data_IF_479056361248
#
_entry.id   IF_479056361248
#
_cell.length_a   1.000
_cell.length_b   1.000
_cell.length_c   1.000
_cell.angle_alpha   90.00
_cell.angle_beta   90.00
_cell.angle_gamma   90.00
#
_symmetry.space_group_name_H-M   'P 1'
#
loop_
_entity.id
_entity.type
_entity.pdbx_description
1 polymer ?
#
# COMPACT_ATOMS: atom_id res chain seq x y z
N UNK A 1 -36.37 -48.34 -36.56
CA UNK A 1 -35.25 -46.87 -37.14
C UNK A 1 -36.22 -46.19 -35.90
N UNK A 2 -35.45 -46.59 -34.55
CA UNK A 2 -35.42 -45.40 -33.54
C UNK A 2 -33.91 -45.64 -33.08
N UNK A 3 -33.38 -44.32 -33.71
CA UNK A 3 -31.90 -44.19 -33.18
C UNK A 3 -31.89 -43.37 -31.98
N UNK A 4 -30.71 -43.61 -30.94
CA UNK A 4 -31.05 -43.33 -29.60
C UNK A 4 -29.07 -42.39 -30.01
N UNK A 5 -29.72 -41.14 -29.72
CA UNK A 5 -28.36 -40.20 -29.80
C UNK A 5 -28.01 -40.12 -28.64
N UNK A 6 -26.88 -40.22 -28.12
CA UNK A 6 -26.32 -40.34 -26.77
C UNK A 6 -25.41 -38.75 -26.93
N UNK A 7 -25.94 -38.12 -26.40
CA UNK A 7 -25.26 -36.65 -25.85
C UNK A 7 -24.05 -37.35 -25.10
N UNK A 8 -22.74 -37.28 -25.16
CA UNK A 8 -21.55 -36.75 -24.77
C UNK A 8 -21.23 -35.59 -24.35
N UNK A 9 -22.26 -35.15 -22.91
CA UNK A 9 -21.94 -33.69 -22.20
C UNK A 9 -19.81 -33.66 -21.51
N UNK A 10 -19.31 -33.78 -22.60
CA UNK A 10 -18.06 -32.92 -22.01
C UNK A 10 -17.74 -31.70 -21.00
N UNK A 11 -18.11 -32.17 -19.83
CA UNK A 11 -17.48 -31.54 -18.90
C UNK A 11 -15.88 -31.14 -18.80
N UNK A 12 -15.62 -29.78 -19.57
CA UNK A 12 -14.39 -29.74 -19.51
C UNK A 12 -13.98 -28.84 -18.00
N UNK A 13 -13.79 -29.94 -16.88
CA UNK A 13 -13.36 -28.87 -15.52
C UNK A 13 -11.73 -28.29 -16.08
N UNK A 14 -12.23 -26.89 -16.31
CA UNK A 14 -10.95 -25.99 -15.83
C UNK A 14 -11.07 -26.47 -14.11
N UNK A 15 -9.35 -27.25 -14.67
CA UNK A 15 -8.22 -27.41 -13.21
C UNK A 15 -8.57 -25.87 -12.84
N UNK A 16 -9.14 -25.24 -12.21
CA UNK A 16 -8.32 -24.01 -11.30
C UNK A 16 -7.70 -23.89 -10.78
N UNK A 17 -6.38 -24.14 -11.35
CA UNK A 17 -4.87 -24.45 -10.62
C UNK A 17 -4.89 -23.46 -9.47
N UNK A 18 -4.87 -23.91 -7.91
CA UNK A 18 -5.18 -23.01 -7.02
C UNK A 18 -3.61 -22.84 -7.06
N UNK A 19 -3.78 -21.29 -7.23
CA UNK A 19 -2.54 -20.69 -7.67
C UNK A 19 -1.75 -20.28 -6.38
N UNK A 20 -0.32 -21.29 -6.00
CA UNK A 20 0.34 -21.67 -5.08
C UNK A 20 0.98 -19.47 -4.26
N UNK A 21 0.99 -19.69 -3.40
CA UNK A 21 1.40 -17.94 -2.41
C UNK A 21 2.29 -18.86 -1.62
N UNK A 22 3.58 -18.57 -1.37
CA UNK A 22 4.09 -17.32 -2.81
C UNK A 22 4.41 -17.56 -3.97
N UNK A 23 4.29 -16.60 -4.87
CA UNK A 23 4.23 -16.72 -6.19
C UNK A 23 6.05 -16.48 -6.22
N UNK A 24 6.53 -17.64 -7.34
CA UNK A 24 8.14 -17.63 -7.26
C UNK A 24 8.39 -16.12 -8.23
N UNK A 25 7.75 -15.36 -8.96
CA UNK A 25 7.80 -14.03 -9.53
C UNK A 25 8.36 -13.24 -8.26
N UNK A 26 7.54 -13.07 -7.53
CA UNK A 26 7.52 -12.13 -6.33
C UNK A 26 9.27 -12.86 -5.22
N UNK A 27 9.27 -14.13 -5.22
CA UNK A 27 10.41 -14.65 -4.55
C UNK A 27 11.43 -13.87 -5.26
N UNK A 28 11.37 -13.84 -6.61
CA UNK A 28 12.66 -14.00 -7.46
C UNK A 28 13.09 -12.06 -7.46
N UNK A 29 12.30 -11.31 -6.85
CA UNK A 29 11.95 -9.72 -7.01
C UNK A 29 13.40 -9.48 -6.37
N UNK A 30 13.61 -10.36 -4.82
CA UNK A 30 14.45 -9.99 -3.67
C UNK A 30 14.90 -8.73 -3.36
N UNK A 31 15.06 -7.43 -4.06
CA UNK A 31 15.42 -6.42 -3.73
C UNK A 31 13.89 -5.13 -4.29
N UNK A 32 13.87 -4.61 -3.68
CA UNK A 32 12.30 -3.57 -4.05
C UNK A 32 13.22 -2.13 -3.68
N UNK A 33 12.74 -1.15 -4.34
CA UNK A 33 12.64 -0.03 -3.67
C UNK A 33 11.06 0.26 -2.98
N UNK A 34 11.40 1.03 -1.75
CA UNK A 34 10.09 1.54 -1.20
C UNK A 34 10.15 3.65 -1.70
N UNK A 35 9.09 3.68 -1.34
CA UNK A 35 8.62 5.61 -1.61
C UNK A 35 8.00 6.13 -0.83
N UNK A 36 8.38 7.01 0.30
CA UNK A 36 7.45 7.13 1.16
C UNK A 36 7.38 8.76 0.27
N UNK A 37 6.01 9.11 0.00
CA UNK A 37 6.15 10.54 -0.80
C UNK A 37 4.45 10.84 -0.32
N UNK A 38 4.49 12.18 0.53
CA UNK A 38 2.89 12.73 0.86
C UNK A 38 3.13 14.15 0.96
N UNK A 39 2.47 14.26 1.83
CA UNK A 39 2.44 16.22 2.13
C UNK A 39 3.40 16.58 3.13
N UNK A 40 3.94 15.63 3.89
CA UNK A 40 4.95 15.47 4.97
C UNK A 40 6.27 15.93 4.46
N UNK A 41 6.08 15.86 2.98
CA UNK A 41 7.41 15.85 1.95
C UNK A 41 7.49 17.48 1.91
N UNK A 42 6.29 18.27 1.96
CA UNK A 42 6.79 19.68 1.89
C UNK A 42 6.74 20.10 2.79
N UNK A 43 7.14 19.58 4.03
CA UNK A 43 7.17 19.85 5.62
C UNK A 43 9.46 19.60 5.56
N UNK A 44 9.46 18.61 4.93
CA UNK A 44 11.15 17.83 4.62
C UNK A 44 11.49 17.83 6.27
N UNK A 45 11.00 17.54 7.18
CA UNK A 45 10.94 17.75 8.92
C UNK A 45 11.03 18.93 9.51
N UNK A 46 10.90 19.92 9.46
CA UNK A 46 11.59 21.03 9.79
C UNK A 46 9.40 21.90 10.01
N UNK A 47 9.32 22.72 10.99
CA UNK A 47 7.58 22.98 11.11
C UNK A 47 8.43 24.58 12.30
N UNK A 48 7.17 25.44 11.61
CA UNK A 48 7.64 27.10 11.83
C UNK A 48 9.05 27.10 11.96
N UNK A 49 10.06 27.00 11.05
CA UNK A 49 11.06 26.88 11.15
C UNK A 49 12.30 26.13 11.82
N UNK A 50 11.60 25.37 12.89
CA UNK A 50 12.36 24.70 13.53
C UNK A 50 12.57 22.85 13.34
N UNK A 51 13.48 22.75 13.51
CA UNK A 51 13.62 20.74 12.97
C UNK A 51 12.59 20.02 14.08
N UNK A 52 11.88 19.30 13.27
CA UNK A 52 11.66 18.03 14.38
C UNK A 52 12.17 16.88 14.88
N UNK A 53 12.91 16.82 16.09
CA UNK A 53 13.64 16.34 16.51
C UNK A 53 13.25 14.80 16.66
N UNK A 54 12.32 14.61 16.74
CA UNK A 54 11.52 13.27 17.24
C UNK A 54 10.58 12.48 16.29
N UNK A 55 10.78 11.11 16.46
CA UNK A 55 10.18 10.17 15.41
C UNK A 55 10.96 10.12 13.74
N UNK A 56 10.03 10.23 13.11
CA UNK A 56 10.09 9.85 11.80
C UNK A 56 9.31 11.31 11.26
N UNK A 57 9.66 11.54 9.71
CA UNK A 57 9.62 13.09 9.21
C UNK A 57 8.10 12.67 8.80
N UNK A 58 8.21 11.91 8.08
CA UNK A 58 6.37 11.10 7.52
C UNK A 58 5.06 11.33 8.97
N UNK A 59 5.80 11.52 10.11
CA UNK A 59 4.72 11.84 11.22
C UNK A 59 5.00 12.57 11.61
N UNK A 60 5.22 13.40 11.09
CA UNK A 60 5.89 15.06 11.40
C UNK A 60 4.18 15.91 12.06
N UNK A 61 2.92 15.53 11.17
CA UNK A 61 1.61 15.98 12.02
C UNK A 61 1.40 15.84 13.54
N UNK A 62 1.65 14.15 13.55
CA UNK A 62 1.71 13.87 15.16
C UNK A 62 2.96 14.06 15.62
N UNK A 63 4.00 14.45 15.51
CA UNK A 63 5.06 14.51 16.17
C UNK A 63 5.59 16.60 16.38
N UNK A 64 5.13 16.90 15.70
CA UNK A 64 5.01 18.23 15.85
C UNK A 64 3.56 18.75 16.44
N UNK A 65 2.85 18.26 16.98
CA UNK A 65 1.25 18.58 17.00
C UNK A 65 0.22 19.63 15.91
N UNK A 66 0.58 19.16 14.61
CA UNK A 66 0.08 19.66 14.32
C UNK A 66 -1.42 19.33 13.96
N UNK A 67 -2.63 20.58 13.73
CA UNK A 67 -3.91 19.91 13.80
C UNK A 67 -4.24 19.52 12.03
N UNK A 68 -4.84 18.52 12.18
CA UNK A 68 -5.38 18.20 11.18
C UNK A 68 -5.61 18.97 10.22
N UNK A 69 -6.48 19.97 10.41
CA UNK A 69 -6.88 20.80 8.88
C UNK A 69 -5.73 21.70 8.88
N UNK A 70 -5.11 21.92 9.57
CA UNK A 70 -3.46 23.02 8.97
C UNK A 70 -2.65 21.56 8.56
N UNK A 71 -2.96 20.71 8.80
CA UNK A 71 -1.87 19.97 8.34
C UNK A 71 -2.66 19.56 7.10
N UNK A 72 -4.17 19.20 6.70
CA UNK A 72 -4.57 19.35 5.55
C UNK A 72 -4.68 20.21 4.43
N UNK A 73 -4.80 21.58 5.22
CA UNK A 73 -4.05 22.60 4.13
C UNK A 73 -2.93 22.81 3.38
N UNK A 74 -1.98 21.97 3.71
CA UNK A 74 -0.81 21.65 2.94
C UNK A 74 -0.59 20.94 1.87
N UNK A 75 -1.77 20.72 1.08
CA UNK A 75 -2.14 20.34 0.01
C UNK A 75 -2.52 21.51 -1.15
N UNK A 76 -2.56 22.29 -0.45
CA UNK A 76 -2.56 23.32 -1.51
C UNK A 76 -1.20 23.88 -1.95
N UNK A 77 -0.04 23.32 -1.21
CA UNK A 77 1.41 23.56 -2.04
C UNK A 77 2.01 22.19 -2.61
N UNK A 78 1.62 21.25 -2.06
CA UNK A 78 1.66 19.98 -2.94
C UNK A 78 1.34 20.11 -4.09
N UNK A 79 2.76 20.37 -4.76
CA UNK A 79 2.75 20.16 -6.48
C UNK A 79 3.77 19.80 -7.17
N UNK A 80 4.21 18.54 -7.14
CA UNK A 80 5.43 18.15 -7.78
C UNK A 80 5.54 18.01 -9.20
N UNK A 81 5.66 19.16 -9.55
CA UNK A 81 5.88 19.53 -11.09
C UNK A 81 7.49 18.75 -12.20
N UNK A 82 8.10 18.49 -11.29
CA UNK A 82 8.99 17.65 -11.26
C UNK A 82 9.29 16.17 -11.37
N UNK A 83 7.76 15.61 -11.27
CA UNK A 83 7.17 14.11 -11.04
C UNK A 83 7.57 13.42 -12.50
N UNK A 84 8.62 12.29 -12.23
CA UNK A 84 9.00 11.70 -13.79
C UNK A 84 9.14 10.09 -13.33
N UNK A 85 7.83 9.43 -13.29
CA UNK A 85 7.76 7.96 -13.18
C UNK A 85 8.30 7.10 -13.70
N UNK A 86 9.29 7.32 -14.81
CA UNK A 86 9.77 6.55 -16.03
C UNK A 86 11.54 7.00 -15.43
N UNK A 87 11.88 8.06 -14.84
CA UNK A 87 13.07 8.01 -14.25
C UNK A 87 13.37 7.72 -12.84
N UNK A 88 12.12 7.33 -12.22
CA UNK A 88 12.43 6.55 -11.12
C UNK A 88 12.13 5.03 -11.41
N UNK A 89 11.70 4.58 -12.27
CA UNK A 89 11.30 3.29 -12.77
C UNK A 89 12.82 2.70 -13.05
N UNK A 90 13.74 3.92 -14.26
CA UNK A 90 14.88 3.72 -14.31
C UNK A 90 15.88 3.52 -13.46
N UNK A 91 15.79 4.65 -12.35
CA UNK A 91 16.40 4.48 -11.29
C UNK A 91 16.45 2.88 -10.31
N UNK A 92 15.50 2.85 -10.33
CA UNK A 92 15.43 1.29 -9.36
C UNK A 92 15.99 0.00 -10.39
N UNK A 93 15.59 0.60 -11.62
CA UNK A 93 16.64 -0.77 -12.13
C UNK A 93 18.01 -0.52 -12.16
N UNK A 94 18.64 0.94 -12.48
CA UNK A 94 19.53 0.88 -12.20
C UNK A 94 20.37 0.59 -10.94
N UNK A 95 20.28 0.43 -9.68
CA UNK A 95 20.25 -0.22 -8.59
C UNK A 95 20.42 -1.54 -8.56
N UNK A 96 19.41 -2.35 -9.60
CA UNK A 96 19.61 -3.56 -9.82
C UNK A 96 17.49 -4.27 -9.28
N UNK A 97 17.09 -2.81 -9.00
CA UNK A 97 15.87 -3.39 -7.96
C UNK A 97 14.88 -4.27 -8.76
N UNK A 98 13.94 -4.69 -8.23
CA UNK A 98 12.97 -5.44 -9.09
C UNK A 98 11.27 -5.65 -9.29
N UNK A 99 11.24 -4.94 -8.39
CA UNK A 99 9.73 -3.61 -7.74
C UNK A 99 9.92 -2.47 -7.36
N UNK A 100 9.04 -1.79 -6.90
CA UNK A 100 8.75 -0.72 -5.64
C UNK A 100 7.12 -0.63 -5.30
N UNK A 101 7.63 -0.43 -4.35
CA UNK A 101 6.70 -0.26 -3.31
C UNK A 101 6.12 1.13 -2.88
N UNK A 102 5.43 1.54 -3.41
CA UNK A 102 4.98 3.15 -2.74
C UNK A 102 3.41 3.27 -2.33
N UNK A 103 3.28 4.46 -1.40
CA UNK A 103 2.83 4.76 -0.02
C UNK A 103 1.16 5.56 -1.06
N UNK A 104 0.95 4.49 -1.03
CA UNK A 104 -1.06 4.74 -1.35
C UNK A 104 -1.35 5.83 -0.81
N UNK A 105 -1.60 5.59 0.61
CA UNK A 105 -2.02 6.66 2.00
C UNK A 105 -1.35 6.15 3.04
N UNK A 106 -0.38 6.91 3.60
CA UNK A 106 0.47 7.00 4.86
C UNK A 106 -0.74 7.07 6.18
N UNK A 107 -0.25 7.34 6.90
CA UNK A 107 -1.07 7.13 8.37
C UNK A 107 -1.58 8.79 8.72
N UNK A 108 -1.00 9.81 7.60
CA UNK A 108 -1.80 10.78 7.46
C UNK A 108 -2.91 11.51 6.99
N UNK A 109 -3.36 10.08 6.12
CA UNK A 109 -4.75 9.80 5.38
C UNK A 109 -4.77 10.28 4.07
N UNK A 110 -3.57 11.39 3.86
CA UNK A 110 -3.48 12.00 2.29
C UNK A 110 -3.17 10.72 1.38
N UNK A 111 -4.42 10.21 0.15
CA UNK A 111 -4.16 9.53 -0.74
C UNK A 111 -3.64 10.17 -1.82
N UNK A 112 -2.12 9.37 -1.89
CA UNK A 112 -1.49 9.50 -3.52
C UNK A 112 -1.95 9.00 -4.73
N UNK A 113 -3.52 9.00 -4.94
CA UNK A 113 -4.16 8.71 -6.30
C UNK A 113 -5.66 9.10 -5.99
N UNK A 114 -6.27 9.22 -6.85
CA UNK A 114 -7.70 9.54 -7.20
C UNK A 114 -8.58 8.58 -5.96
N UNK A 115 -8.93 8.72 -4.60
CA UNK A 115 -10.07 8.16 -4.09
C UNK A 115 -11.24 8.66 -4.19
N UNK A 116 -12.38 7.57 -4.33
CA UNK A 116 -13.94 8.10 -4.63
C UNK A 116 -14.45 8.48 -3.24
N UNK A 117 -13.82 7.70 -2.01
CA UNK A 117 -14.30 7.94 -0.60
C UNK A 117 -13.39 9.03 0.05
N UNK A 118 -13.11 10.00 -0.66
CA UNK A 118 -12.17 11.49 0.28
C UNK A 118 -11.60 12.23 -0.90
N UNK A 119 -12.17 13.53 -0.08
CA UNK A 119 -11.58 14.49 -1.11
C UNK A 119 -10.22 14.91 -0.70
N UNK A 120 -9.43 14.29 0.29
CA UNK A 120 -8.23 14.53 0.78
C UNK A 120 -7.31 13.68 0.16
N UNK A 121 -6.91 13.74 -1.27
CA UNK A 121 -6.72 13.45 -2.37
C UNK A 121 -5.56 13.63 -3.35
N UNK A 122 -4.60 13.63 -3.77
CA UNK A 122 -3.68 14.61 -4.53
C UNK A 122 -4.50 15.13 -6.07
N UNK A 123 -5.46 13.98 -6.25
CA UNK A 123 -6.22 14.79 -7.44
C UNK A 123 -7.10 16.06 -7.01
N UNK A 124 -7.79 16.06 -5.90
CA UNK A 124 -8.96 16.98 -5.20
C UNK A 124 -8.71 17.88 -4.79
N UNK A 125 -7.24 17.58 -3.97
CA UNK A 125 -7.15 18.44 -2.72
C UNK A 125 -5.78 19.15 -3.22
N UNK A 126 -5.01 19.20 -4.26
CA UNK A 126 -3.45 19.65 -5.10
C UNK A 126 -3.86 20.74 -5.95
N UNK A 127 -3.12 21.04 -6.25
CA UNK A 127 -3.17 21.99 -7.71
C UNK A 127 -1.96 21.29 -8.49
N UNK A 128 -1.53 19.98 -7.96
CA UNK A 128 -1.28 19.11 -9.11
C UNK A 128 -2.44 18.24 -10.26
N UNK A 129 -2.92 17.49 -9.74
CA UNK A 129 -4.90 17.44 -10.06
C UNK A 129 -4.18 16.07 -10.89
N UNK A 130 -3.35 15.04 -10.67
CA UNK A 130 -2.68 14.00 -11.51
C UNK A 130 -2.78 12.85 -10.63
N UNK A 131 -3.63 11.54 -11.16
CA UNK A 131 -3.04 10.44 -10.34
C UNK A 131 -1.67 9.96 -10.66
N UNK A 132 -0.76 10.34 -9.55
CA UNK A 132 0.73 10.37 -9.62
C UNK A 132 0.86 8.40 -9.11
N UNK A 133 -0.38 7.59 -8.36
CA UNK A 133 0.31 6.68 -8.18
C UNK A 133 -0.46 5.69 -9.50
N UNK A 134 -0.85 6.26 -10.29
CA UNK A 134 -0.91 5.50 -11.67
C UNK A 134 -0.02 5.86 -12.78
N UNK A 135 0.16 6.73 -12.68
CA UNK A 135 1.63 7.20 -13.59
C UNK A 135 2.55 6.86 -13.24
N UNK A 136 2.84 6.10 -11.47
CA UNK A 136 4.04 5.33 -11.08
C UNK A 136 3.75 3.92 -11.70
N UNK A 137 2.57 3.37 -11.17
CA UNK A 137 2.43 1.86 -11.97
C UNK A 137 1.98 1.63 -13.36
N UNK A 138 2.02 2.78 -14.23
CA UNK A 138 2.21 2.41 -15.59
C UNK A 138 3.52 2.55 -16.13
N UNK A 139 4.06 3.31 -15.69
CA UNK A 139 5.66 3.18 -15.82
C UNK A 139 6.48 2.45 -15.09
N UNK A 140 6.14 1.73 -13.94
CA UNK A 140 6.97 0.37 -14.16
C UNK A 140 6.16 -0.81 -14.92
N UNK A 141 4.69 -0.80 -15.26
CA UNK A 141 4.69 -1.85 -16.08
C UNK A 141 4.84 -1.60 -17.65
N UNK A 142 5.59 -0.22 -18.34
CA UNK A 142 6.53 -0.05 -19.37
C UNK A 142 7.77 -0.52 -19.02
N UNK A 143 8.30 -0.41 -18.05
CA UNK A 143 9.40 -1.03 -17.76
C UNK A 143 10.17 -2.08 -17.23
N UNK A 144 9.06 -3.03 -17.29
CA UNK A 144 9.17 -4.18 -16.81
C UNK A 144 9.32 -4.66 -15.20
N UNK A 145 9.01 -3.89 -14.57
CA UNK A 145 9.45 -3.51 -12.70
C UNK A 145 7.94 -3.74 -11.93
N UNK A 146 8.16 -4.44 -11.37
CA UNK A 146 6.72 -4.94 -10.49
C UNK A 146 6.26 -3.87 -9.81
N UNK A 147 4.92 -3.35 -9.35
CA UNK A 147 3.98 -2.66 -8.69
C UNK A 147 3.65 -2.88 -7.88
N UNK A 148 4.23 -2.58 -6.21
CA UNK A 148 3.61 -2.97 -5.13
C UNK A 148 3.36 -1.56 -4.49
N UNK A 149 2.29 -2.05 -2.96
CA UNK A 149 1.60 -0.30 -2.69
C UNK A 149 1.99 -0.99 -1.04
N UNK A 150 2.47 0.41 -0.34
CA UNK A 150 1.85 0.74 0.59
C UNK A 150 0.64 0.74 1.41
N UNK A 151 0.15 0.38 2.56
CA UNK A 151 -0.70 1.11 3.00
C UNK A 151 -1.38 1.24 4.04
N UNK A 152 -1.66 2.55 4.78
CA UNK A 152 -2.01 2.84 6.34
C UNK A 152 -3.48 2.15 6.86
N UNK A 153 -3.42 1.63 7.75
CA UNK A 153 -4.52 1.41 8.01
C UNK A 153 -5.48 2.19 9.35
N UNK A 154 -4.07 3.00 9.95
CA UNK A 154 -4.73 4.01 10.64
C UNK A 154 -4.58 5.35 9.81
N UNK A 155 -5.84 5.91 10.01
CA UNK A 155 -5.85 7.17 9.48
C UNK A 155 -6.12 8.51 10.18
N UNK A 156 -5.13 9.51 10.25
CA UNK A 156 -5.48 10.63 11.00
C UNK A 156 -6.01 12.04 11.05
N UNK A 157 -6.44 11.79 9.57
CA UNK A 157 -7.68 12.46 9.13
C UNK A 157 -9.20 11.84 8.88
N UNK A 158 -9.27 10.45 9.23
CA UNK A 158 -10.79 10.32 10.08
C UNK A 158 -11.31 10.52 11.04
N UNK A 159 -12.65 10.94 11.05
CA UNK A 159 -12.57 11.55 12.61
C UNK A 159 -12.99 10.71 13.63
N UNK A 160 -12.98 9.53 13.10
CA UNK A 160 -12.50 8.66 14.87
C UNK A 160 -11.03 8.40 15.30
N UNK A 161 -9.96 8.98 14.38
CA UNK A 161 -8.53 8.95 14.82
C UNK A 161 -7.94 9.95 15.78
N UNK A 162 -8.91 10.61 16.65
CA UNK A 162 -8.44 11.67 17.15
C UNK A 162 -8.81 11.35 18.39
N UNK A 163 -7.88 11.50 19.59
CA UNK A 163 -7.04 11.99 19.44
C UNK A 163 -5.18 11.15 18.86
N UNK A 164 -4.74 11.29 17.73
CA UNK A 164 -3.54 10.49 17.37
C UNK A 164 -3.01 9.67 18.82
N UNK A 165 -2.85 8.55 18.34
CA UNK A 165 -2.10 7.71 18.94
C UNK A 165 -0.66 8.12 19.22
N UNK A 166 0.45 7.75 20.33
CA UNK A 166 1.64 7.91 19.83
C UNK A 166 1.98 6.57 19.44
N UNK A 167 1.60 5.61 19.14
CA UNK A 167 1.86 4.18 18.38
C UNK A 167 1.38 3.85 17.65
N UNK A 168 0.33 4.24 16.70
CA UNK A 168 -0.60 3.93 15.92
C UNK A 168 -0.86 2.53 15.95
N UNK A 169 -1.36 1.77 16.87
CA UNK A 169 -1.42 0.58 17.34
C UNK A 169 -3.31 0.89 17.61
N UNK A 170 -3.60 1.46 17.09
CA UNK A 170 -5.42 1.57 17.59
C UNK A 170 -6.15 0.57 17.39
N UNK A 171 -7.46 0.40 17.92
CA UNK A 171 -8.32 -1.07 17.21
C UNK A 171 -9.35 0.18 16.20
N UNK A 172 -9.50 -0.81 15.12
CA UNK A 172 -10.26 0.21 14.00
C UNK A 172 -11.88 0.14 14.68
N UNK A 173 -12.77 1.02 14.18
CA UNK A 173 -14.19 1.05 14.73
C UNK A 173 -14.62 0.09 13.30
N UNK A 174 -15.41 -0.32 13.08
CA UNK A 174 -16.13 -1.02 12.04
C UNK A 174 -16.50 0.45 10.37
N UNK A 175 -16.55 0.97 10.96
CA UNK A 175 -16.50 2.27 10.09
C UNK A 175 -15.52 2.61 9.38
N UNK A 176 -14.40 2.73 9.87
CA UNK A 176 -13.18 2.99 9.96
C UNK A 176 -12.54 1.60 8.81
N UNK A 177 -13.03 0.44 9.57
CA UNK A 177 -12.70 -0.64 8.61
C UNK A 177 -13.32 -0.28 7.41
N UNK A 178 -14.61 -0.48 6.90
CA UNK A 178 -15.25 -0.24 6.19
C UNK A 178 -14.72 1.04 4.92
N UNK A 179 -14.39 2.17 5.30
CA UNK A 179 -13.45 2.56 5.00
C UNK A 179 -12.20 2.09 4.05
N UNK A 180 -11.93 1.79 4.92
CA UNK A 180 -10.23 1.20 4.55
C UNK A 180 -10.88 -0.05 3.59
N UNK A 181 -11.66 -0.89 3.35
CA UNK A 181 -11.99 -1.63 2.68
C UNK A 181 -12.45 -1.03 1.31
N UNK A 182 -12.97 -0.19 1.34
CA UNK A 182 -13.63 0.88 0.28
C UNK A 182 -11.87 0.76 -0.73
N UNK A 183 -11.15 1.80 0.08
CA UNK A 183 -10.01 2.44 -0.42
C UNK A 183 -9.57 1.51 -0.79
N UNK A 184 -8.68 -0.28 -0.46
CA UNK A 184 -8.37 -1.36 -0.71
C UNK A 184 -8.87 -2.08 -1.79
N UNK A 185 -10.23 -1.69 -2.11
CA UNK A 185 -10.82 -2.59 -3.61
C UNK A 185 -10.68 -1.39 -4.80
N UNK A 186 -10.47 0.17 -4.23
CA UNK A 186 -9.91 0.99 -5.55
C UNK A 186 -8.72 0.65 -5.69
N UNK A 187 -7.54 0.76 -4.89
CA UNK A 187 -6.33 0.33 -5.17
C UNK A 187 -6.00 -1.18 -6.18
N UNK A 188 -7.28 -2.24 -5.62
CA UNK A 188 -6.72 -3.22 -6.10
C UNK A 188 -7.67 -3.61 -7.50
N UNK A 189 -8.59 -2.93 -7.81
CA UNK A 189 -8.92 -2.59 -9.20
C UNK A 189 -8.77 -1.77 -10.08
N UNK A 190 -8.05 -0.64 -9.89
CA UNK A 190 -7.99 0.72 -10.72
C UNK A 190 -6.11 0.69 -11.21
N UNK A 191 -5.20 -0.43 -11.05
CA UNK A 191 -3.78 -0.02 -10.62
C UNK A 191 -3.34 -1.05 -11.48
N UNK A 192 -3.58 -1.92 -12.41
CA UNK A 192 -3.40 -3.16 -13.22
C UNK A 192 -2.94 -4.33 -11.96
N UNK A 193 -1.76 -4.76 -12.07
CA UNK A 193 -1.71 -6.13 -11.66
C UNK A 193 -0.42 -5.30 -10.47
N UNK A 194 -0.83 -5.49 -9.44
CA UNK A 194 -0.27 -5.57 -7.69
C UNK A 194 0.27 -6.65 -7.22
N UNK A 195 1.73 -6.29 -7.12
CA UNK A 195 2.65 -7.38 -7.26
C UNK A 195 2.51 -7.81 -5.22
N UNK A 196 2.38 -7.03 -4.58
CA UNK A 196 2.34 -6.77 -3.42
C UNK A 196 1.74 -5.89 -2.27
N UNK A 197 0.63 -5.98 -1.72
CA UNK A 197 0.10 -4.57 -0.45
C UNK A 197 1.09 -4.96 0.74
N UNK A 198 1.82 -3.93 0.91
CA UNK A 198 2.09 -3.55 2.84
C UNK A 198 1.29 -2.68 3.42
N UNK A 199 0.70 -3.13 4.12
CA UNK A 199 -0.04 -3.11 5.42
C UNK A 199 0.70 -2.37 6.54
N UNK A 200 0.15 -1.47 7.27
CA UNK A 200 0.96 -0.75 8.47
C UNK A 200 0.07 -0.70 9.61
N UNK A 201 0.47 -0.82 10.61
CA UNK A 201 -0.56 -0.46 11.89
C UNK A 201 -1.49 -0.35 12.00
N UNK A 202 -2.10 -0.06 12.80
CA UNK A 202 -3.87 -0.51 13.68
C UNK A 202 -3.84 -1.84 14.50
N UNK A 203 -4.62 -2.01 14.98
CA UNK A 203 -4.59 -3.22 15.87
C UNK A 203 -6.10 -3.84 15.32
N UNK A 204 -6.52 -4.68 14.26
CA UNK A 204 -7.51 -5.27 13.55
C UNK A 204 -7.92 -6.62 14.60
N UNK A 205 -9.37 -6.85 14.52
CA UNK A 205 -9.66 -7.82 14.94
C UNK A 205 -9.53 -8.67 13.79
N UNK A 206 -9.67 -10.31 14.24
CA UNK A 206 -9.34 -11.67 13.65
C UNK A 206 -10.44 -11.26 12.40
N UNK A 207 -11.74 -10.70 12.17
CA UNK A 207 -12.41 -10.97 10.87
C UNK A 207 -11.95 -9.90 10.37
N UNK A 208 -12.08 -8.86 10.85
CA UNK A 208 -11.02 -7.69 9.83
C UNK A 208 -10.10 -7.58 9.46
N UNK A 209 -9.19 -8.58 10.13
CA UNK A 209 -8.00 -9.14 8.84
C UNK A 209 -8.36 -10.33 8.01
N UNK A 210 -9.27 -11.23 8.19
CA UNK A 210 -9.82 -11.75 7.48
C UNK A 210 -10.35 -11.21 6.36
N UNK A 211 -11.07 -10.11 6.42
CA UNK A 211 -12.02 -9.61 5.17
C UNK A 211 -11.22 -8.90 4.50
N UNK A 212 -9.86 -7.97 4.90
CA UNK A 212 -9.43 -7.69 4.07
C UNK A 212 -8.00 -8.47 3.12
N UNK A 213 -7.99 -9.59 4.24
CA UNK A 213 -6.93 -10.56 2.86
C UNK A 213 -8.05 -11.35 2.14
N UNK A 214 -8.99 -11.32 2.11
CA UNK A 214 -9.94 -12.24 1.34
C UNK A 214 -10.23 -11.04 0.16
N UNK A 215 -10.50 -10.03 0.59
CA UNK A 215 -10.67 -8.72 -0.28
C UNK A 215 -9.31 -8.70 -1.66
N UNK A 216 -8.41 -8.43 -1.20
CA UNK A 216 -7.02 -8.55 -1.70
C UNK A 216 -6.87 -9.78 -2.61
N UNK A 217 -7.25 -11.20 -1.91
CA UNK A 217 -6.87 -12.34 -2.57
C UNK A 217 -8.17 -12.63 -3.35
N UNK A 218 -9.14 -12.14 -3.65
CA UNK A 218 -10.34 -11.98 -4.61
C UNK A 218 -10.15 -11.44 -6.22
N UNK A 219 -9.04 -10.31 -5.48
CA UNK A 219 -8.89 -9.12 -6.47
C UNK A 219 -8.19 -9.33 -7.34
N UNK A 220 -6.91 -9.47 -6.95
CA UNK A 220 -5.64 -9.52 -6.96
C UNK A 220 -4.85 -10.82 -6.75
N UNK A 221 -5.58 -11.68 -7.19
CA UNK A 221 -4.89 -13.36 -6.58
C UNK A 221 -3.19 -13.92 -6.80
N UNK A 222 -2.74 -13.12 -7.18
CA UNK A 222 -0.90 -12.81 -7.18
C UNK A 222 -0.26 -12.02 -6.35
N UNK A 223 -1.32 -10.76 -5.76
CA UNK A 223 -1.07 -10.10 -4.86
C UNK A 223 -0.59 -10.35 -3.38
N UNK A 224 0.81 -10.54 -2.97
CA UNK A 224 1.47 -10.85 -1.34
C UNK A 224 0.68 -9.73 -0.32
N UNK A 225 0.86 -10.57 0.66
CA UNK A 225 -0.14 -10.30 1.53
C UNK A 225 0.82 -9.67 2.90
N UNK A 226 1.33 -8.73 3.41
CA UNK A 226 2.63 -8.60 4.50
C UNK A 226 1.78 -8.89 5.52
N UNK A 227 2.70 -9.07 6.49
CA UNK A 227 2.65 -10.11 7.86
C UNK A 227 1.94 -8.89 8.81
N UNK A 228 2.14 -7.48 8.74
CA UNK A 228 1.55 -6.26 9.13
C UNK A 228 -0.04 -6.15 9.07
N UNK A 229 -0.76 -6.78 8.20
CA UNK A 229 -2.20 -7.16 8.25
C UNK A 229 -2.34 -7.53 9.70
N UNK A 230 -1.66 -8.59 10.46
CA UNK A 230 -1.91 -9.35 11.73
C UNK A 230 -2.78 -10.33 11.55
N UNK A 231 -2.94 -10.77 12.43
CA UNK A 231 -4.09 -11.51 13.18
C UNK A 231 -3.50 -13.45 11.95
N UNK A 232 -2.23 -13.96 12.09
CA UNK A 232 -1.75 -14.35 11.08
C UNK A 232 -2.26 -14.80 9.75
N UNK A 233 -3.27 -13.28 8.88
CA UNK A 233 -3.37 -13.70 7.68
C UNK A 233 -2.67 -12.76 6.80
N UNK A 234 -2.02 -13.45 6.41
CA UNK A 234 -0.36 -13.05 5.67
C UNK A 234 0.13 -14.37 4.79
N UNK A 235 0.76 -13.67 3.55
CA UNK A 235 1.81 -14.55 2.62
C UNK A 235 3.40 -14.58 3.22
N UNK A 236 3.82 -13.48 3.58
CA UNK A 236 5.04 -13.29 3.77
C UNK A 236 5.35 -12.52 5.34
N UNK A 237 6.46 -12.96 6.00
CA UNK A 237 7.14 -11.96 7.54
C UNK A 237 7.16 -10.73 6.67
N UNK A 238 6.91 -9.44 7.63
CA UNK A 238 7.80 -8.29 7.86
C UNK A 238 8.39 -8.45 9.26
N UNK A 239 9.86 -8.01 8.61
CA UNK A 239 10.97 -8.43 9.77
C UNK A 239 10.86 -6.46 10.49
N UNK A 240 11.33 -6.37 11.90
CA UNK A 240 11.84 -5.15 12.60
C UNK A 240 12.48 -4.32 11.41
N UNK A 241 12.05 -2.90 10.73
CA UNK A 241 12.60 -2.01 9.94
C UNK A 241 14.23 -2.09 10.35
N UNK A 242 15.14 -2.15 9.26
CA UNK A 242 16.44 -1.80 9.58
C UNK A 242 16.94 -3.32 10.08
N UNK A 243 16.25 -4.09 10.24
CA UNK A 243 16.77 -5.34 11.07
C UNK A 243 17.05 -6.45 9.73
N UNK A 244 17.45 -7.80 9.75
CA UNK A 244 17.31 -8.92 9.28
C UNK A 244 17.23 -9.98 10.09
N UNK A 245 16.81 -10.99 9.82
CA UNK A 245 16.97 -12.00 10.50
C UNK A 245 18.29 -12.84 10.38
N UNK A 246 19.31 -13.04 11.78
CA UNK A 246 20.31 -14.15 12.26
C UNK A 246 20.30 -15.34 12.01
N UNK A 247 19.37 -16.06 11.42
CA UNK A 247 18.54 -17.32 11.68
C UNK A 247 17.71 -17.48 10.56
N UNK A 248 17.64 -18.66 9.66
CA UNK A 248 16.54 -18.80 8.34
C UNK A 248 15.33 -18.53 9.02
N UNK A 249 14.37 -18.45 8.45
CA UNK A 249 13.00 -18.21 8.48
C UNK A 249 12.62 -19.51 7.26
N UNK A 250 11.46 -20.38 7.67
CA UNK A 250 10.71 -21.57 7.17
C UNK A 250 9.50 -20.77 6.40
N UNK A 251 8.98 -19.03 6.28
CA UNK A 251 8.33 -18.43 5.26
C UNK A 251 9.66 -17.71 5.24
N UNK A 252 8.60 -16.95 3.58
CA UNK A 252 8.83 -16.24 3.24
C UNK A 252 9.20 -14.63 3.89
N UNK A 253 10.25 -14.02 3.50
CA UNK A 253 10.34 -12.50 4.81
C UNK A 253 10.72 -11.61 3.53
N UNK A 254 10.22 -9.99 4.21
CA UNK A 254 11.07 -8.83 3.48
C UNK A 254 11.15 -8.24 4.90
N UNK A 255 12.51 -7.46 5.19
CA UNK A 255 12.98 -6.29 5.56
C UNK A 255 12.50 -4.65 4.65
N UNK A 256 12.34 -4.05 5.38
CA UNK A 256 12.80 -2.83 4.79
C UNK A 256 13.49 -1.53 5.95
N UNK A 257 14.29 -1.03 4.91
CA UNK A 257 15.53 -0.26 5.07
C UNK A 257 15.47 1.49 4.98
N UNK A 258 15.97 2.29 5.62
CA UNK A 258 16.14 3.32 5.57
C UNK A 258 17.52 3.70 4.89
N UNK A 259 17.79 4.46 4.19
CA UNK A 259 19.24 5.42 3.96
C UNK A 259 19.78 6.20 5.15
#
# INVERSE_FOLDING_TARGET
MKQKLIFFLLFAASLVNAQQKPSQRWIDQKFSMFIHFGLYSVYGGVYNGEPVRRGYSEQIQSFAGIFSDWYASTAQEFNPVKWDPDEIVKLAKDAGMRSIVFTSKHHDGFCMYHSRHTDFNIVDATPYKRDLMKELAEACRRGGIDFSVYYSLIDWNFPQAYPISSHNADPLTEEHYRFNLNQVEEIMTNYGDISEIWFDMGSLTLSQSQGLYELVSRLQPQCMISGRLGNDWVDFAVMADNEYPDYKLGVPWQTAASI
#
